data_IF_347316533228
#
_entry.id   IF_347316533228
#
_cell.length_a   1.000
_cell.length_b   1.000
_cell.length_c   1.000
_cell.angle_alpha   90.00
_cell.angle_beta   90.00
_cell.angle_gamma   90.00
#
_symmetry.space_group_name_H-M   'P 1'
#
loop_
_entity.id
_entity.type
_entity.pdbx_description
1 polymer ?
#
# COMPACT_ATOMS: atom_id res chain seq x y z
N UNK A 1 -4.13 -21.03 16.03
CA UNK A 1 -4.03 -21.06 14.77
C UNK A 1 -3.01 -20.25 14.06
N UNK A 2 -1.43 -19.94 14.41
CA UNK A 2 -0.71 -18.63 14.21
C UNK A 2 -1.72 -18.03 12.69
N UNK A 3 -1.27 -16.78 13.24
CA UNK A 3 -1.95 -15.76 11.81
C UNK A 3 -0.11 -15.52 11.06
N UNK A 4 -0.96 -15.86 9.80
CA UNK A 4 0.24 -15.53 8.97
C UNK A 4 0.40 -14.21 8.90
N UNK A 5 2.05 -13.70 8.55
CA UNK A 5 2.09 -12.58 8.39
C UNK A 5 1.54 -11.80 7.51
N UNK A 6 0.74 -12.09 6.44
CA UNK A 6 -0.39 -11.32 5.72
C UNK A 6 -1.71 -11.08 6.78
N UNK A 7 -2.05 -11.71 7.74
CA UNK A 7 -3.52 -11.71 8.63
C UNK A 7 -3.05 -10.70 8.97
N UNK A 8 -1.52 -11.03 10.35
CA UNK A 8 -1.46 -9.82 10.94
C UNK A 8 -1.34 -8.35 10.42
N UNK A 9 -1.09 -8.59 9.27
CA UNK A 9 -0.60 -7.01 8.23
C UNK A 9 -2.41 -6.61 8.03
N UNK A 10 -3.35 -7.22 7.12
CA UNK A 10 -4.78 -6.84 7.50
C UNK A 10 -5.46 -6.33 8.45
N UNK A 11 -4.51 -7.09 9.73
CA UNK A 11 -5.65 -6.52 11.04
C UNK A 11 -4.72 -5.25 11.29
N UNK A 12 -3.58 -5.14 11.23
CA UNK A 12 -2.90 -3.98 11.49
C UNK A 12 -3.05 -2.77 10.62
N UNK A 13 -4.04 -3.05 9.53
CA UNK A 13 -4.40 -1.88 8.83
C UNK A 13 -5.77 -1.83 8.34
N UNK A 14 -6.30 -2.50 9.47
CA UNK A 14 -8.06 -3.21 9.11
C UNK A 14 -8.84 -1.35 8.92
N UNK A 15 -8.39 -0.29 10.24
CA UNK A 15 -9.37 0.97 9.91
C UNK A 15 -8.82 1.72 8.19
N UNK A 16 -7.73 0.90 7.31
CA UNK A 16 -7.09 1.79 6.47
C UNK A 16 -8.60 2.11 5.31
N UNK A 17 -8.99 1.55 5.00
CA UNK A 17 -10.27 1.80 4.12
C UNK A 17 -11.22 2.75 4.52
N UNK A 18 -11.61 3.37 5.94
CA UNK A 18 -12.02 3.99 6.51
C UNK A 18 -11.67 5.68 5.94
N UNK A 19 -10.17 5.38 6.67
CA UNK A 19 -9.25 6.22 6.07
C UNK A 19 -9.05 7.20 5.08
N UNK A 20 -8.76 6.27 4.02
CA UNK A 20 -8.52 6.41 2.73
C UNK A 20 -10.29 6.97 2.03
N UNK A 21 -10.80 6.63 2.56
CA UNK A 21 -12.68 7.11 1.95
C UNK A 21 -13.08 6.24 0.92
N UNK A 22 -12.60 5.18 1.27
CA UNK A 22 -12.84 4.02 0.17
C UNK A 22 -14.54 3.36 0.32
N UNK A 23 -15.23 4.16 0.09
CA UNK A 23 -16.74 4.24 0.17
C UNK A 23 -17.34 3.12 -0.84
N UNK A 24 -17.08 2.83 -1.95
CA UNK A 24 -17.63 2.20 -2.78
C UNK A 24 -17.17 0.34 -2.42
N UNK A 25 -18.44 -0.22 -2.53
CA UNK A 25 -17.56 -1.87 -2.39
C UNK A 25 -16.89 -2.55 -3.09
N UNK A 26 -16.16 -1.95 -4.73
CA UNK A 26 -15.40 -2.44 -5.58
C UNK A 26 -13.91 -1.69 -4.97
N UNK A 27 -13.93 -0.40 -4.54
CA UNK A 27 -12.63 0.16 -3.55
C UNK A 27 -12.13 -0.84 -2.68
N UNK A 28 -13.22 -1.50 -1.51
CA UNK A 28 -12.70 -1.78 -0.36
C UNK A 28 -12.27 -3.42 -1.08
N UNK A 29 -13.10 -3.97 -1.92
CA UNK A 29 -12.87 -5.50 -2.72
C UNK A 29 -11.38 -5.18 -3.28
N UNK A 30 -10.68 -4.04 -3.76
CA UNK A 30 -9.49 -4.02 -4.36
C UNK A 30 -8.81 -3.42 -3.17
N UNK A 31 -9.05 -3.15 -2.42
CA UNK A 31 -7.77 -2.84 -0.97
C UNK A 31 -7.44 -4.31 -0.54
N UNK A 32 -8.97 -5.12 -0.60
CA UNK A 32 -8.41 -6.90 0.28
C UNK A 32 -7.52 -7.78 -0.33
N UNK A 33 -8.21 -7.24 -2.05
CA UNK A 33 -7.12 -8.00 -2.99
C UNK A 33 -5.72 -7.37 -3.02
N UNK A 34 -5.65 -5.86 -3.09
CA UNK A 34 -3.98 -5.71 -2.54
C UNK A 34 -3.12 -6.27 -1.49
N UNK A 35 -4.10 -5.98 -0.53
CA UNK A 35 -3.25 -6.83 0.90
C UNK A 35 -3.33 -8.34 0.74
N UNK A 36 -4.12 -8.99 0.04
CA UNK A 36 -4.26 -10.53 0.20
C UNK A 36 -2.26 -11.03 -1.09
N UNK A 37 -2.75 -9.83 -2.22
CA UNK A 37 -1.04 -10.06 -3.10
C UNK A 37 -0.17 -9.57 -2.84
N UNK A 38 0.08 -8.90 -1.40
CA UNK A 38 1.49 -7.94 -1.11
C UNK A 38 2.36 -9.04 -1.28
N UNK A 39 3.57 -8.33 -1.99
CA UNK A 39 4.63 -9.61 -2.28
C UNK A 39 4.38 -9.63 -3.77
N UNK A 40 5.63 -9.28 -4.03
CA UNK A 40 6.06 -9.60 -5.82
C UNK A 40 5.52 -8.63 -6.95
N UNK A 41 5.42 -8.70 -8.15
CA UNK A 41 5.05 -7.71 -8.94
C UNK A 41 3.34 -7.52 -9.60
N UNK A 42 2.94 -6.84 -8.20
CA UNK A 42 1.76 -6.46 -8.40
C UNK A 42 1.06 -5.15 -9.51
N UNK A 43 0.70 -5.17 -10.66
CA UNK A 43 -0.12 -4.40 -11.12
C UNK A 43 -1.45 -4.11 -10.88
N UNK A 44 -1.98 -2.87 -11.74
CA UNK A 44 -3.64 -2.53 -11.93
C UNK A 44 -4.56 -3.68 -12.36
N UNK A 45 -3.84 -4.29 -13.65
CA UNK A 45 -4.51 -5.35 -14.48
C UNK A 45 -4.73 -6.18 -13.79
N UNK A 46 -3.96 -7.04 -12.67
CA UNK A 46 -4.12 -7.98 -12.02
C UNK A 46 -4.73 -7.77 -11.16
N UNK A 47 -5.46 -7.06 -10.17
CA UNK A 47 -6.44 -6.91 -9.70
C UNK A 47 -7.40 -6.28 -10.27
N UNK A 48 -7.48 -5.52 -10.94
CA UNK A 48 -8.92 -5.99 -12.47
C UNK A 48 -9.27 -7.48 -12.42
N UNK A 49 -8.40 -8.05 -13.02
CA UNK A 49 -8.73 -9.36 -13.43
C UNK A 49 -9.39 -10.10 -12.23
N UNK A 50 -8.57 -10.11 -10.98
CA UNK A 50 -9.16 -10.80 -10.01
C UNK A 50 -10.35 -10.28 -9.13
N UNK A 51 -11.07 -9.08 -9.70
CA UNK A 51 -12.55 -8.54 -9.48
C UNK A 51 -13.14 -8.47 -10.87
N UNK A 52 -12.71 -9.33 -11.42
CA UNK A 52 -13.93 -9.49 -12.85
C UNK A 52 -14.54 -8.53 -13.61
N UNK A 53 -13.72 -7.16 -13.23
CA UNK A 53 -13.90 -6.07 -14.09
C UNK A 53 -12.86 -5.39 -15.38
N UNK A 54 -13.18 -4.49 -15.91
CA UNK A 54 -11.99 -3.71 -16.54
C UNK A 54 -11.41 -2.71 -15.84
N UNK A 55 -9.65 -3.11 -16.24
CA UNK A 55 -8.85 -1.59 -15.59
C UNK A 55 -9.41 -0.40 -15.60
N UNK A 56 -9.96 0.29 -16.80
CA UNK A 56 -10.70 1.40 -16.99
C UNK A 56 -11.63 1.77 -16.10
N UNK A 57 -13.08 0.66 -15.75
CA UNK A 57 -13.64 1.02 -14.83
C UNK A 57 -12.99 0.75 -13.28
N UNK A 58 -12.56 -0.06 -13.05
CA UNK A 58 -11.17 -0.50 -11.55
C UNK A 58 -10.95 1.24 -11.17
N UNK A 59 -10.16 1.39 -12.50
CA UNK A 59 -9.42 3.42 -12.29
C UNK A 59 -10.55 4.30 -12.03
N UNK A 60 -11.71 4.34 -12.87
CA UNK A 60 -12.48 5.56 -12.40
C UNK A 60 -13.38 5.52 -11.46
N UNK A 61 -13.51 4.37 -11.12
CA UNK A 61 -14.28 3.67 -9.20
C UNK A 61 -13.16 5.17 -8.42
N UNK A 62 -11.63 4.29 -8.62
CA UNK A 62 -10.84 5.29 -7.51
C UNK A 62 -10.78 6.75 -7.95
N UNK A 63 -11.07 7.24 -8.96
CA UNK A 63 -11.30 9.07 -9.43
C UNK A 63 -12.64 9.14 -8.44
N UNK A 64 -13.48 8.94 -8.35
CA UNK A 64 -14.84 9.55 -8.38
C UNK A 64 -15.52 10.10 -7.16
N UNK A 65 -14.21 9.56 -6.05
CA UNK A 65 -14.63 10.34 -4.31
C UNK A 65 -14.22 10.78 -3.86
N UNK A 66 -12.75 11.67 -3.87
CA UNK A 66 -11.94 11.72 -3.20
C UNK A 66 -10.88 10.95 -2.54
N UNK A 67 -11.24 9.34 -3.08
CA UNK A 67 -10.37 8.49 -2.68
C UNK A 67 -9.19 8.45 -3.45
N UNK A 68 -8.29 8.17 -2.80
CA UNK A 68 -6.43 7.69 -3.12
C UNK A 68 -6.49 7.17 -4.50
N UNK A 69 -6.14 7.41 -6.35
CA UNK A 69 -6.18 6.31 -7.02
C UNK A 69 -5.55 5.24 -6.64
N UNK A 70 -5.92 3.96 -7.51
CA UNK A 70 -5.45 2.71 -7.21
C UNK A 70 -4.07 2.55 -7.03
N UNK A 71 -3.01 3.44 -7.63
CA UNK A 71 -1.57 3.14 -8.14
C UNK A 71 -1.16 3.95 -6.26
N UNK A 72 -2.21 4.68 -5.84
CA UNK A 72 -1.27 4.87 -4.54
C UNK A 72 -1.59 4.35 -3.64
N UNK A 73 -2.85 4.05 -3.75
CA UNK A 73 -3.23 2.49 -2.82
C UNK A 73 -2.19 1.66 -2.76
N UNK A 74 -1.58 0.82 -3.74
CA UNK A 74 -0.70 -0.12 -3.92
C UNK A 74 0.60 0.33 -3.42
N UNK A 75 0.99 1.69 -3.55
CA UNK A 75 2.12 2.49 -2.91
C UNK A 75 2.04 2.47 -2.05
N UNK A 76 1.34 2.52 -1.28
CA UNK A 76 0.93 2.30 0.33
C UNK A 76 1.01 1.39 1.24
N UNK A 77 0.26 0.27 0.41
CA UNK A 77 0.23 -0.77 1.02
C UNK A 77 1.56 -1.26 0.59
N UNK A 78 2.32 -1.40 -0.15
CA UNK A 78 4.17 -1.83 -0.03
C UNK A 78 4.49 -1.23 0.63
N UNK A 79 4.42 0.51 1.24
CA UNK A 79 5.48 1.43 1.62
C UNK A 79 5.57 0.50 3.40
N UNK A 80 3.95 0.53 3.84
CA UNK A 80 3.41 -0.35 4.85
C UNK A 80 4.13 -1.65 5.23
N UNK A 81 4.05 -2.33 4.32
CA UNK A 81 4.87 -3.66 4.13
C UNK A 81 6.12 -3.47 4.81
N UNK A 82 6.66 -2.75 3.77
CA UNK A 82 7.96 -2.36 3.74
C UNK A 82 8.59 -1.95 5.06
N UNK A 83 7.89 -1.13 5.69
CA UNK A 83 7.62 -0.77 7.40
C UNK A 83 8.09 -1.66 8.48
N UNK A 84 7.04 -3.08 8.18
CA UNK A 84 6.92 -4.01 8.71
C UNK A 84 8.40 -5.27 8.74
N UNK A 85 9.03 -5.01 7.61
CA UNK A 85 9.68 -5.82 6.92
C UNK A 85 10.71 -5.54 7.23
N UNK A 86 10.88 -4.10 7.18
CA UNK A 86 12.33 -3.30 7.54
C UNK A 86 13.12 -3.69 9.25
N UNK A 87 11.56 -3.64 10.26
CA UNK A 87 12.07 -3.76 11.41
C UNK A 87 12.66 -4.75 12.30
N UNK A 88 12.71 -5.77 10.96
CA UNK A 88 13.03 -7.33 11.13
C UNK A 88 14.57 -7.09 11.10
N UNK A 89 15.30 -7.77 12.22
CA UNK A 89 17.04 -7.59 11.76
C UNK A 89 17.33 -9.28 10.77
N UNK A 90 17.72 -8.32 9.59
CA UNK A 90 17.91 -9.55 8.33
C UNK A 90 17.71 -8.88 6.96
N UNK A 91 16.08 -7.98 7.55
CA UNK A 91 15.70 -7.38 5.99
C UNK A 91 16.42 -6.44 5.74
N UNK A 92 17.21 -6.11 4.44
CA UNK A 92 18.03 -4.83 3.70
C UNK A 92 16.69 -4.16 3.06
N UNK A 93 17.35 -3.05 2.93
CA UNK A 93 16.16 -2.37 1.77
C UNK A 93 15.95 -2.94 0.54
N UNK A 94 17.12 -3.51 0.14
CA UNK A 94 17.25 -4.41 -1.22
C UNK A 94 16.76 -5.51 -1.38
N UNK A 95 17.00 -6.46 -0.19
CA UNK A 95 15.74 -7.73 0.03
C UNK A 95 14.87 -7.10 0.05
N UNK A 96 13.98 -6.12 0.59
CA UNK A 96 12.90 -5.66 1.01
C UNK A 96 11.76 -5.72 -0.62
N UNK A 97 13.09 -4.34 -0.84
CA UNK A 97 12.93 -4.04 -2.33
C UNK A 97 12.33 -5.05 -3.58
N UNK A 98 13.36 -5.97 -3.37
CA UNK A 98 12.74 -7.43 -4.58
C UNK A 98 11.43 -8.02 -3.81
N UNK A 99 11.52 -8.53 -2.85
CA UNK A 99 10.31 -9.33 -1.77
C UNK A 99 8.81 -8.63 -2.65
N UNK A 100 9.00 -6.95 -2.27
CA UNK A 100 7.18 -6.56 -2.52
C UNK A 100 7.62 -6.23 -4.42
N UNK A 101 8.37 -6.74 -4.94
CA UNK A 101 8.29 -6.66 -6.53
C UNK A 101 8.82 -4.90 -6.82
N UNK A 102 9.40 -4.24 -6.44
CA UNK A 102 10.34 -3.14 -6.61
C UNK A 102 10.85 -3.65 -7.85
N UNK A 103 11.52 -2.71 -8.71
CA UNK A 103 12.70 -2.58 -9.75
C UNK A 103 13.76 -2.78 -9.13
N UNK A 104 13.98 -1.90 -8.16
CA UNK A 104 15.38 -1.81 -7.17
C UNK A 104 14.78 -0.86 -5.98
N UNK A 105 15.71 -0.35 -5.18
CA UNK A 105 15.81 -0.35 -4.26
C UNK A 105 15.32 0.91 -3.72
N UNK A 106 16.31 2.06 -4.93
CA UNK A 106 15.84 3.50 -5.43
C UNK A 106 14.07 3.39 -5.93
N UNK A 107 13.43 2.75 -6.23
CA UNK A 107 12.16 2.58 -6.59
C UNK A 107 11.22 2.09 -4.78
N UNK A 108 12.14 1.54 -4.44
CA UNK A 108 11.29 1.68 -2.47
C UNK A 108 11.46 2.79 -1.87
N UNK A 109 12.80 3.38 -2.25
CA UNK A 109 12.69 5.13 -1.41
C UNK A 109 11.83 5.41 -2.13
N UNK A 110 11.78 5.92 -3.39
CA UNK A 110 10.64 6.85 -3.65
C UNK A 110 9.58 6.65 -3.50
N UNK A 111 8.88 5.26 -3.62
CA UNK A 111 7.63 5.08 -2.60
C UNK A 111 7.78 5.38 -1.00
N UNK A 112 8.32 5.22 -0.92
CA UNK A 112 8.30 5.92 0.74
C UNK A 112 8.79 7.68 0.97
N UNK A 113 9.12 8.15 -0.07
CA UNK A 113 9.04 9.64 0.05
C UNK A 113 7.89 10.36 -0.60
N UNK A 114 7.19 9.93 -1.79
CA UNK A 114 5.76 9.88 -1.94
C UNK A 114 5.07 9.32 -1.12
N UNK A 115 4.68 8.46 -0.05
CA UNK A 115 3.34 7.78 0.65
C UNK A 115 3.69 8.62 1.80
N UNK A 116 4.86 8.84 2.31
CA UNK A 116 5.28 8.58 3.91
C UNK A 116 6.16 10.08 3.94
N UNK A 117 6.58 10.54 3.21
CA UNK A 117 7.76 12.08 3.02
C UNK A 117 8.93 11.32 4.05
N UNK A 118 9.16 10.30 4.16
CA UNK A 118 10.35 9.51 4.63
C UNK A 118 11.30 8.97 3.70
N UNK A 119 12.74 8.40 3.99
CA UNK A 119 13.86 7.58 3.35
C UNK A 119 13.58 5.75 4.01
N UNK A 120 13.16 5.21 3.10
CA UNK A 120 13.19 3.76 3.34
C UNK A 120 13.97 3.27 4.58
N UNK A 121 14.80 3.56 4.75
CA UNK A 121 15.32 3.13 6.12
C UNK A 121 14.77 3.36 7.23
N UNK A 122 13.54 4.86 7.27
CA UNK A 122 12.87 5.31 8.32
C UNK A 122 11.41 4.54 8.44
N UNK A 123 10.97 4.15 7.36
CA UNK A 123 10.18 3.26 7.76
C UNK A 123 9.99 2.68 8.53
N UNK A 124 10.61 1.78 9.51
CA UNK A 124 10.81 1.13 10.32
C UNK A 124 9.99 1.47 11.62
N UNK A 125 10.47 3.00 11.64
CA UNK A 125 10.40 3.98 13.06
C UNK A 125 8.85 4.40 12.89
N UNK A 126 8.25 4.48 12.15
CA UNK A 126 7.02 4.76 11.75
C UNK A 126 5.83 3.85 11.77
N UNK A 127 6.30 2.22 11.40
CA UNK A 127 5.41 1.32 11.36
C UNK A 127 4.69 1.25 10.02
N UNK A 128 3.60 0.47 10.17
CA UNK A 128 2.35 0.31 9.29
C UNK A 128 1.80 1.45 9.79
N UNK A 129 1.24 1.39 10.75
CA UNK A 129 0.33 2.68 11.06
C UNK A 129 0.85 4.00 11.01
N UNK A 130 1.86 3.91 11.08
CA UNK A 130 2.57 5.34 11.14
C UNK A 130 2.80 5.90 9.38
N UNK A 131 3.17 5.31 8.65
CA UNK A 131 2.65 4.95 7.28
C UNK A 131 1.74 5.15 7.15
N UNK A 132 0.36 4.61 6.98
CA UNK A 132 -0.56 5.25 6.83
C UNK A 132 -1.48 6.53 7.34
N UNK A 133 -0.91 6.94 8.26
CA UNK A 133 -1.37 8.30 9.11
C UNK A 133 -0.30 9.06 8.29
N UNK A 134 1.25 9.25 7.96
CA UNK A 134 1.59 10.16 7.12
C UNK A 134 0.98 10.36 5.54
N UNK A 135 0.62 8.81 5.26
CA UNK A 135 0.28 9.06 3.75
C UNK A 135 -1.33 9.95 3.98
N UNK A 136 -2.62 9.57 5.16
CA UNK A 136 -3.84 10.38 5.21
C UNK A 136 -3.24 12.15 5.33
N UNK A 137 -2.13 12.24 6.25
CA UNK A 137 -2.10 13.89 6.53
C UNK A 137 -1.34 14.10 5.09
N UNK A 138 -0.55 13.37 4.49
CA UNK A 138 0.17 14.04 3.24
C UNK A 138 -1.20 13.88 2.04
N UNK A 139 -2.69 13.56 2.21
CA UNK A 139 -3.24 14.11 1.25
C UNK A 139 -4.09 15.16 1.33
N UNK A 140 -3.84 15.80 2.75
CA UNK A 140 -4.98 16.59 3.27
C UNK A 140 -3.66 17.82 2.85
N UNK A 141 -2.56 17.58 2.31
CA UNK A 141 -1.46 18.79 2.09
C UNK A 141 -1.32 18.60 0.71
N UNK A 142 -2.19 18.79 -0.06
CA UNK A 142 -2.07 17.94 -1.42
C UNK A 142 -3.39 19.51 -2.10
N UNK A 143 -2.25 20.73 -1.97
CA UNK A 143 -2.57 21.81 -3.00
C UNK A 143 -4.15 21.79 -3.65
N UNK A 144 -4.42 22.80 -3.28
CA UNK A 144 -5.38 23.47 -4.15
C UNK A 144 -5.23 23.81 -5.64
#
# INVERSE_FOLDING_TARGET
MPRTASAARVATLAGAPRLLRLTDILQERAWGEVMRRIGGKLRTTDIARSLKVSREHLSRQFGAGGAPNLKRVIDLARAATAADLLANPGYSVRAVARILGFASASHLAGAARRVAGVSARELPRLGPRGVLAAFVRGRTRSRG
#
